data_IF_762968295717
#
_entry.id   IF_762968295717
#
_cell.length_a   1.000
_cell.length_b   1.000
_cell.length_c   1.000
_cell.angle_alpha   90.00
_cell.angle_beta   90.00
_cell.angle_gamma   90.00
#
_symmetry.space_group_name_H-M   'P 1'
#
loop_
_entity.id
_entity.type
_entity.pdbx_description
1 polymer ?
#
# COMPACT_ATOMS: atom_id res chain seq x y z
N UNK A 1 9.85 1.36 11.11
CA UNK A 1 9.80 0.60 10.35
C UNK A 1 10.12 0.91 8.95
N UNK A 2 10.89 -0.60 7.90
CA UNK A 2 11.21 0.06 6.82
C UNK A 2 10.02 -0.19 5.64
N UNK A 3 9.61 0.04 4.68
CA UNK A 3 8.49 0.00 3.45
C UNK A 3 8.44 -1.32 3.21
N UNK A 4 9.24 -2.45 2.97
CA UNK A 4 8.86 -3.56 3.47
C UNK A 4 8.42 -4.67 4.14
N UNK A 5 8.97 -4.12 5.07
CA UNK A 5 7.76 -4.43 6.70
C UNK A 5 6.07 -4.05 6.53
N UNK A 6 6.24 -2.83 6.56
CA UNK A 6 4.92 -2.54 6.51
C UNK A 6 4.23 -2.95 5.62
N UNK A 7 4.84 -3.39 4.20
CA UNK A 7 3.49 -3.57 3.14
C UNK A 7 3.51 -5.32 3.42
N UNK A 8 4.68 -5.90 4.26
CA UNK A 8 4.45 -6.95 4.43
C UNK A 8 2.96 -7.30 5.62
N UNK A 9 3.20 -6.69 6.32
CA UNK A 9 2.10 -6.38 7.69
C UNK A 9 0.63 -5.82 7.39
N UNK A 10 0.78 -4.45 6.13
CA UNK A 10 -0.47 -4.55 6.13
C UNK A 10 -0.98 -4.96 4.28
N UNK A 11 -0.64 -5.95 3.50
CA UNK A 11 -1.02 -6.23 2.91
C UNK A 11 -2.28 -6.64 1.95
N UNK A 12 -3.05 -7.05 2.76
CA UNK A 12 -4.38 -7.14 2.93
C UNK A 12 -5.06 -5.83 2.71
N UNK A 13 -4.82 -4.87 3.88
CA UNK A 13 -5.39 -3.47 3.56
C UNK A 13 -5.57 -2.45 2.66
N UNK A 14 -3.92 -3.21 2.19
CA UNK A 14 -3.12 -2.21 0.90
C UNK A 14 -3.71 -2.56 -0.38
N UNK A 15 -4.25 -4.25 -0.47
CA UNK A 15 -5.07 -4.42 -1.38
C UNK A 15 -6.44 -4.22 -1.79
N UNK A 16 -7.17 -4.23 -0.64
CA UNK A 16 -8.49 -3.88 -0.46
C UNK A 16 -8.45 -1.86 -0.79
N UNK A 17 -7.61 -1.56 -0.47
CA UNK A 17 -7.20 0.30 -0.90
C UNK A 17 -7.41 0.51 -2.31
N UNK A 18 -6.22 -0.29 -2.34
CA UNK A 18 -6.02 -0.51 -4.00
C UNK A 18 -7.07 -0.60 -4.65
N UNK A 19 -7.93 -2.01 -4.39
CA UNK A 19 -9.49 -2.46 -5.17
C UNK A 19 -10.17 -1.26 -5.81
N UNK A 20 -10.39 -0.70 -4.01
CA UNK A 20 -11.48 0.24 -3.86
C UNK A 20 -11.36 1.68 -4.69
N UNK A 21 -9.77 1.87 -5.17
CA UNK A 21 -9.60 2.91 -5.64
C UNK A 21 -9.28 2.62 -7.36
N UNK A 22 -9.70 1.26 -7.52
CA UNK A 22 -9.53 1.07 -9.29
C UNK A 22 -10.90 0.71 -9.77
N UNK A 23 -12.04 0.38 -8.52
CA UNK A 23 -13.27 0.39 -8.57
C UNK A 23 -13.61 -0.87 -9.08
N UNK A 24 -12.66 -2.04 -8.74
CA UNK A 24 -12.54 -3.41 -8.77
C UNK A 24 -12.46 -4.32 -7.41
N UNK A 25 -13.02 -5.61 -7.72
CA UNK A 25 -13.57 -6.37 -6.18
C UNK A 25 -12.41 -6.46 -5.62
N UNK A 26 -10.72 -6.42 -6.41
CA UNK A 26 -9.60 -7.08 -5.86
C UNK A 26 -8.52 -5.98 -6.56
N UNK A 27 -7.69 -6.05 -5.96
CA UNK A 27 -6.12 -5.90 -6.57
C UNK A 27 -5.98 -6.90 -8.01
N UNK A 28 -5.86 -6.02 -9.21
CA UNK A 28 -5.57 -7.04 -10.22
C UNK A 28 -3.91 -7.69 -10.29
N UNK A 29 -2.77 -6.80 -9.20
CA UNK A 29 -1.74 -6.82 -9.53
C UNK A 29 -1.22 -7.11 -7.72
N UNK A 30 -1.70 -7.80 -7.05
CA UNK A 30 -1.44 -7.78 -5.59
C UNK A 30 0.15 -8.52 -4.99
N UNK A 31 1.18 -7.99 -5.58
CA UNK A 31 2.65 -8.15 -5.67
C UNK A 31 3.41 -6.73 -4.64
N UNK A 32 4.17 -7.20 -4.05
CA UNK A 32 5.04 -5.88 -3.08
C UNK A 32 5.36 -4.62 -3.75
N UNK A 33 6.10 -5.32 -5.36
CA UNK A 33 6.60 -4.19 -6.11
C UNK A 33 5.33 -2.93 -6.43
N UNK A 34 4.43 -3.09 -6.80
CA UNK A 34 2.94 -2.93 -7.49
C UNK A 34 2.63 -1.72 -5.51
N UNK A 35 2.12 -3.11 -4.87
CA UNK A 35 1.86 -2.04 -3.65
C UNK A 35 2.55 -1.07 -2.98
N UNK A 36 4.33 -1.24 -3.30
CA UNK A 36 5.29 -0.29 -3.32
C UNK A 36 5.06 1.61 -3.63
N UNK A 37 4.86 1.21 -5.20
CA UNK A 37 4.41 2.11 -6.04
C UNK A 37 2.99 2.64 -5.88
N UNK A 38 1.89 2.63 -5.49
CA UNK A 38 0.81 2.47 -4.87
C UNK A 38 0.94 3.75 -3.66
N UNK A 39 1.97 3.51 -2.63
CA UNK A 39 2.04 3.76 -1.26
C UNK A 39 2.98 5.14 -1.90
N UNK A 40 3.47 5.27 -3.21
CA UNK A 40 4.55 6.46 -3.67
C UNK A 40 3.99 7.27 -4.11
N UNK A 41 2.78 7.04 -4.86
CA UNK A 41 1.78 7.37 -5.49
C UNK A 41 0.45 8.17 -5.70
N UNK A 42 -0.23 7.94 -4.20
CA UNK A 42 -0.90 8.09 -3.65
C UNK A 42 -0.58 8.56 -2.39
N UNK A 43 -1.29 9.83 -2.26
CA UNK A 43 -0.77 10.39 -1.21
C UNK A 43 -1.40 9.88 0.29
N UNK A 44 -2.58 9.27 0.40
CA UNK A 44 -2.88 8.68 1.66
C UNK A 44 -2.49 7.77 1.86
N UNK A 45 -2.15 6.53 0.66
CA UNK A 45 -0.91 5.51 1.64
C UNK A 45 0.16 6.08 1.81
N UNK A 46 0.75 7.31 1.47
CA UNK A 46 2.04 7.89 1.80
C UNK A 46 1.98 8.15 2.91
N UNK A 47 1.21 9.25 3.24
CA UNK A 47 0.51 9.50 4.99
C UNK A 47 0.73 8.84 6.11
N UNK A 48 0.18 7.18 5.55
CA UNK A 48 -0.48 6.75 6.76
C UNK A 48 0.53 5.61 6.70
N UNK A 49 1.80 5.12 5.49
CA UNK A 49 2.65 4.52 5.91
C UNK A 49 3.67 5.74 6.21
N UNK A 50 3.80 6.76 6.35
CA UNK A 50 4.69 7.66 7.11
C UNK A 50 4.35 7.92 8.79
N UNK A 51 2.93 7.68 8.76
CA UNK A 51 2.70 7.51 10.54
C UNK A 51 2.63 6.34 11.09
N UNK A 52 3.00 5.23 10.47
CA UNK A 52 3.44 4.07 11.09
C UNK A 52 4.73 4.09 11.37
N UNK A 53 5.53 5.12 11.24
CA UNK A 53 6.85 5.67 11.24
C UNK A 53 7.69 4.63 10.19
N UNK A 54 7.12 4.16 9.28
CA UNK A 54 7.74 3.93 7.93
C UNK A 54 8.69 5.02 7.26
N UNK A 55 9.96 4.19 6.95
CA UNK A 55 10.92 5.41 6.35
C UNK A 55 11.07 4.99 4.78
N UNK A 56 9.95 5.66 4.19
CA UNK A 56 10.05 5.37 2.82
C UNK A 56 11.26 6.32 2.23
#
# INVERSE_FOLDING_TARGET
>A
MKLQDFIKEHRQELDECIARTLGQDKNPSPNDNERRLWILNDEGLYRWARSEGCRI
#
